data_IF_722426616304
#
_entry.id   IF_722426616304
#
_cell.length_a   1.000
_cell.length_b   1.000
_cell.length_c   1.000
_cell.angle_alpha   90.00
_cell.angle_beta   90.00
_cell.angle_gamma   90.00
#
_symmetry.space_group_name_H-M   'P 1'
#
loop_
_entity.id
_entity.type
_entity.pdbx_description
1 polymer ?
#
# COMPACT_ATOMS: atom_id res chain seq x y z
N UNK A 1 8.44 35.59 -17.35
CA UNK A 1 7.96 34.05 -17.83
C UNK A 1 7.75 33.78 -16.19
N UNK A 2 6.48 33.31 -15.98
CA UNK A 2 6.23 32.46 -14.69
C UNK A 2 7.20 30.94 -14.92
N UNK A 3 7.82 30.14 -14.09
CA UNK A 3 8.04 29.41 -13.45
C UNK A 3 7.33 28.31 -13.22
N UNK A 4 6.93 27.15 -14.01
CA UNK A 4 6.25 26.24 -13.90
C UNK A 4 6.29 26.28 -12.74
N UNK A 5 5.39 25.95 -11.84
CA UNK A 5 5.29 25.22 -10.20
C UNK A 5 5.90 23.91 -10.34
N UNK A 6 6.71 24.04 -9.35
CA UNK A 6 7.20 22.72 -9.19
C UNK A 6 6.70 21.49 -8.39
N UNK A 7 6.82 20.57 -9.72
CA UNK A 7 5.83 19.18 -9.06
C UNK A 7 6.09 18.49 -7.95
N UNK A 8 5.37 18.93 -7.28
CA UNK A 8 5.31 18.14 -5.41
C UNK A 8 5.44 17.10 -6.04
N UNK A 9 6.20 16.42 -4.99
CA UNK A 9 6.73 14.81 -5.04
C UNK A 9 6.28 14.58 -3.84
N UNK A 10 5.76 13.33 -3.88
CA UNK A 10 5.52 12.96 -2.46
C UNK A 10 6.24 11.61 -2.00
N UNK A 11 7.11 11.13 -1.42
CA UNK A 11 7.36 9.60 -1.11
C UNK A 11 7.11 9.18 0.17
N UNK A 12 7.02 7.69 -0.45
CA UNK A 12 6.07 6.51 0.22
C UNK A 12 7.41 5.43 0.62
N UNK A 13 7.14 5.56 1.71
CA UNK A 13 8.19 4.82 2.78
C UNK A 13 7.26 2.86 2.90
N UNK A 14 7.56 1.81 2.48
CA UNK A 14 7.33 0.72 3.25
C UNK A 14 7.46 0.27 4.79
N UNK A 15 6.59 0.28 5.55
CA UNK A 15 6.79 0.32 7.23
C UNK A 15 5.57 -1.09 7.37
N UNK A 16 6.36 -2.13 8.11
CA UNK A 16 5.59 -2.49 9.13
C UNK A 16 4.72 -2.15 9.93
N UNK A 17 3.12 -2.84 9.48
CA UNK A 17 2.02 -2.06 10.06
C UNK A 17 1.07 -3.35 11.03
N UNK A 18 0.07 -3.22 12.31
CA UNK A 18 -0.75 -3.92 12.31
C UNK A 18 -1.53 -4.09 11.42
N UNK A 19 -1.90 -5.70 11.39
CA UNK A 19 -2.92 -5.76 10.71
C UNK A 19 -3.94 -5.37 10.20
N UNK A 20 -4.96 -4.85 11.30
CA UNK A 20 -5.95 -4.25 11.58
C UNK A 20 -6.07 -2.48 10.90
N UNK A 21 -4.78 -2.28 11.23
CA UNK A 21 -4.55 -0.87 9.96
C UNK A 21 -4.84 -1.12 8.75
N UNK A 22 -4.34 -2.07 8.12
CA UNK A 22 -4.54 -2.52 6.67
C UNK A 22 -5.80 -3.08 6.16
N UNK A 23 -6.71 -2.89 6.86
CA UNK A 23 -8.03 -3.06 6.13
C UNK A 23 -8.76 -1.87 5.27
N UNK A 24 -9.57 -2.55 5.22
CA UNK A 24 -10.25 -1.53 4.09
C UNK A 24 -10.96 -0.40 4.71
N UNK A 25 -11.57 -0.89 6.04
CA UNK A 25 -11.86 0.19 7.03
C UNK A 25 -10.58 1.84 6.85
N UNK A 26 -10.01 1.63 7.11
CA UNK A 26 -9.02 2.34 7.47
C UNK A 26 -8.10 2.53 6.33
N UNK A 27 -9.02 2.69 4.81
CA UNK A 27 -8.58 3.12 3.49
C UNK A 27 -7.16 3.19 3.75
N UNK A 28 -6.25 1.97 3.38
CA UNK A 28 -5.02 2.02 3.55
C UNK A 28 -4.14 2.24 2.28
N UNK A 29 -2.62 3.19 2.12
CA UNK A 29 -2.14 3.03 1.38
C UNK A 29 -1.13 1.53 1.88
N UNK A 30 -0.81 0.74 1.11
CA UNK A 30 -0.23 -0.80 1.42
C UNK A 30 0.38 -1.27 0.49
N UNK A 31 1.75 -1.86 0.52
CA UNK A 31 2.08 -3.16 -0.25
C UNK A 31 1.84 -4.59 0.20
N UNK A 32 1.44 -5.21 -1.17
CA UNK A 32 1.26 -7.15 -0.50
C UNK A 32 -0.01 -7.42 0.33
N UNK A 33 0.00 -8.55 0.72
CA UNK A 33 -0.72 -8.78 1.07
C UNK A 33 -1.97 -8.96 0.72
N UNK A 34 -3.18 -9.07 0.65
CA UNK A 34 -4.65 -8.97 -0.15
C UNK A 34 -5.30 -7.49 -0.06
N UNK A 35 -5.72 -7.05 -1.26
CA UNK A 35 -6.49 -6.10 -1.55
C UNK A 35 -7.07 -5.46 -0.34
N UNK A 36 -7.40 -4.69 0.26
CA UNK A 36 -8.54 -4.13 1.21
C UNK A 36 -9.18 -3.60 0.29
N UNK A 37 -10.11 -3.67 -0.12
CA UNK A 37 -11.54 -3.23 -1.39
C UNK A 37 -12.12 -2.34 -0.81
N UNK A 38 -12.30 -0.87 -1.64
CA UNK A 38 -12.60 0.18 -0.91
C UNK A 38 -14.25 -0.12 -0.98
N UNK A 39 -14.95 -0.30 -2.51
CA UNK A 39 -16.38 -0.88 -2.79
C UNK A 39 -16.10 -1.73 -3.03
N UNK A 40 -17.01 -2.30 -2.87
CA UNK A 40 -17.75 -4.05 -2.61
C UNK A 40 -18.50 -4.11 -4.35
N UNK A 41 -18.88 -2.80 -4.41
CA UNK A 41 -19.44 -3.13 -5.95
C UNK A 41 -18.77 -3.37 -6.71
N UNK A 42 -18.28 -4.17 -7.79
CA UNK A 42 -18.19 -4.48 -9.41
C UNK A 42 -16.56 -5.40 -8.73
N UNK A 43 -16.52 -5.93 -8.36
CA UNK A 43 -15.39 -6.11 -7.87
C UNK A 43 -14.58 -6.77 -9.23
N UNK A 44 -13.11 -6.46 -10.09
CA UNK A 44 -12.60 -7.12 -11.14
C UNK A 44 -12.69 -8.89 -11.09
N UNK A 45 -13.82 -9.20 -11.83
CA UNK A 45 -13.63 -10.28 -11.81
C UNK A 45 -12.68 -11.20 -12.39
N UNK A 46 -12.20 -12.86 -12.61
CA UNK A 46 -11.35 -13.61 -12.70
C UNK A 46 -10.65 -13.16 -14.20
N UNK A 47 -11.43 -13.03 -15.19
CA UNK A 47 -11.03 -12.52 -16.19
C UNK A 47 -10.31 -10.87 -15.99
N UNK A 48 -10.68 -9.96 -15.54
CA UNK A 48 -10.11 -9.29 -15.23
C UNK A 48 -8.36 -9.01 -14.65
N UNK A 49 -9.02 -10.14 -13.77
CA UNK A 49 -7.48 -10.64 -12.89
C UNK A 49 -6.49 -11.41 -13.44
N UNK A 50 -6.58 -11.92 -15.22
CA UNK A 50 -5.92 -12.66 -15.38
C UNK A 50 -4.93 -11.81 -16.22
N UNK A 51 -3.92 -12.58 -16.35
CA UNK A 51 -1.97 -12.18 -16.85
C UNK A 51 -2.72 -12.57 -18.46
N UNK A 52 -2.31 -11.17 -19.12
CA UNK A 52 -2.26 -10.84 -20.35
C UNK A 52 -1.39 -11.98 -21.39
N UNK A 53 -0.51 -12.33 -21.26
CA UNK A 53 0.10 -13.35 -21.45
C UNK A 53 -0.16 -14.86 -20.92
N UNK A 54 0.24 -15.09 -19.67
CA UNK A 54 0.40 -16.54 -19.42
C UNK A 54 -1.25 -16.96 -19.43
N UNK A 55 -2.28 -16.05 -18.91
CA UNK A 55 -3.84 -16.66 -18.36
C UNK A 55 -3.72 -16.11 -16.64
N UNK A 56 -2.78 -16.99 -16.22
CA UNK A 56 -2.66 -16.71 -14.73
C UNK A 56 -3.60 -15.54 -14.06
N UNK A 57 -3.73 -16.45 -12.51
CA UNK A 57 -3.88 -14.98 -11.79
C UNK A 57 -3.00 -14.07 -11.80
N UNK A 58 -3.58 -13.01 -11.33
CA UNK A 58 -2.50 -11.75 -10.90
C UNK A 58 -2.18 -11.47 -9.51
N UNK A 59 -1.58 -11.35 -8.99
CA UNK A 59 -1.15 -11.35 -7.23
C UNK A 59 -1.45 -9.80 -7.50
N UNK A 60 -2.40 -9.23 -6.36
CA UNK A 60 -2.14 -7.96 -5.07
C UNK A 60 -0.29 -7.59 -5.43
N UNK A 61 -0.18 -6.39 -5.75
CA UNK A 61 1.13 -5.42 -5.62
C UNK A 61 1.27 -4.84 -4.48
N UNK A 62 0.18 -3.63 -4.26
CA UNK A 62 0.00 -2.51 -3.91
C UNK A 62 -1.27 -1.97 -4.40
N UNK A 63 -1.65 -0.67 -3.21
CA UNK A 63 -2.57 0.12 -3.49
C UNK A 63 -1.96 1.49 -2.72
N UNK A 64 -3.19 2.28 -3.32
CA UNK A 64 -2.52 3.76 -3.19
C UNK A 64 -4.24 4.66 -2.53
N UNK A 65 -4.38 4.89 -1.62
CA UNK A 65 -5.70 5.53 -0.64
C UNK A 65 -5.08 7.27 -1.76
N UNK A 66 -5.75 8.07 -2.77
CA UNK A 66 -6.00 8.79 -3.44
C UNK A 66 -7.35 9.78 -3.49
N UNK A 67 -7.51 10.02 -2.47
CA UNK A 67 -8.60 10.64 -2.64
C UNK A 67 -8.07 12.35 -3.69
N UNK A 68 -9.81 12.76 -4.43
CA UNK A 68 -9.60 13.92 -4.83
C UNK A 68 -10.27 15.27 -4.62
N UNK A 69 -9.78 15.74 -4.16
CA UNK A 69 -10.45 17.03 -3.72
C UNK A 69 -10.72 18.02 -4.55
N UNK A 70 -12.19 18.79 -4.43
CA UNK A 70 -13.03 19.13 -5.10
C UNK A 70 -14.11 18.40 -6.49
N UNK A 71 -13.74 16.99 -5.98
CA UNK A 71 -14.27 15.70 -7.11
C UNK A 71 -15.28 14.92 -5.50
N UNK A 72 -16.31 15.19 -6.07
CA UNK A 72 -17.80 14.89 -4.82
C UNK A 72 -17.70 13.24 -4.88
N UNK A 73 -17.67 12.37 -6.03
CA UNK A 73 -17.44 11.19 -6.56
C UNK A 73 -16.30 10.45 -6.27
N UNK A 74 -15.41 10.85 -5.90
CA UNK A 74 -13.69 10.35 -5.44
C UNK A 74 -13.48 11.16 -4.10
N UNK A 75 -14.21 11.17 -3.26
CA UNK A 75 -14.02 11.75 -2.36
C UNK A 75 -13.11 10.22 -1.39
N UNK A 76 -13.76 9.03 -1.87
CA UNK A 76 -12.75 7.96 -1.45
C UNK A 76 -12.49 7.60 -2.78
N UNK A 77 -10.90 7.51 -3.08
CA UNK A 77 -10.59 7.38 -4.16
C UNK A 77 -8.94 6.07 -3.69
N UNK A 78 -9.20 4.66 -4.28
CA UNK A 78 -7.94 3.45 -4.33
C UNK A 78 -7.61 3.26 -5.85
N UNK A 79 -6.64 3.44 -6.03
CA UNK A 79 -5.87 2.72 -6.80
C UNK A 79 -4.81 1.24 -6.33
N UNK A 80 -5.58 0.26 -7.38
CA UNK A 80 -5.17 -1.49 -7.07
C UNK A 80 -4.21 -2.15 -8.30
N UNK A 81 -2.79 -2.38 -7.85
CA UNK A 81 -2.43 -2.32 -8.98
C UNK A 81 -1.73 -4.10 -8.50
N UNK A 82 -2.01 -4.80 -9.82
CA UNK A 82 -1.38 -6.26 -9.74
C UNK A 82 -0.77 -6.38 -10.49
N UNK A 83 0.26 -8.21 -10.45
CA UNK A 83 1.28 -8.10 -11.32
C UNK A 83 1.18 -9.63 -11.69
N UNK A 84 1.77 -10.45 -12.50
CA UNK A 84 2.03 -11.44 -12.65
C UNK A 84 3.35 -11.95 -12.26
N UNK A 85 3.41 -12.60 -11.34
CA UNK A 85 4.55 -13.19 -10.82
C UNK A 85 5.67 -14.15 -11.54
N UNK A 86 5.25 -14.71 -12.87
CA UNK A 86 5.42 -15.72 -13.91
C UNK A 86 6.83 -14.97 -14.17
N UNK A 87 8.24 -15.15 -14.73
CA UNK A 87 8.89 -14.55 -15.17
C UNK A 87 8.47 -15.06 -16.67
N UNK A 88 8.68 -14.14 -17.98
CA UNK A 88 9.29 -13.01 -18.30
C UNK A 88 7.85 -11.78 -17.77
N UNK A 89 6.74 -12.47 -17.44
CA UNK A 89 5.65 -11.88 -17.34
C UNK A 89 4.99 -10.77 -16.11
N UNK A 90 6.19 -10.63 -15.51
CA UNK A 90 6.15 -9.52 -14.01
C UNK A 90 6.27 -8.26 -14.27
N UNK A 91 6.78 -7.73 -15.95
CA UNK A 91 6.92 -6.63 -16.04
C UNK A 91 5.80 -5.35 -16.42
N UNK A 92 4.42 -6.40 -16.76
CA UNK A 92 3.63 -5.88 -16.65
C UNK A 92 2.25 -5.90 -15.80
N UNK A 93 1.80 -4.31 -15.26
CA UNK A 93 0.93 -4.04 -14.16
C UNK A 93 -0.48 -3.66 -15.31
N UNK A 94 -1.58 -4.40 -13.98
CA UNK A 94 -2.73 -4.09 -14.38
C UNK A 94 -2.78 -3.21 -13.17
N UNK A 95 -4.18 -2.28 -13.59
CA UNK A 95 -4.34 -1.17 -12.17
C UNK A 95 -6.06 -0.89 -12.68
N UNK A 96 -6.27 -0.79 -11.38
CA UNK A 96 -7.99 -0.62 -11.85
C UNK A 96 -8.26 0.38 -10.63
N UNK A 97 -9.44 1.53 -10.74
CA UNK A 97 -9.88 2.37 -9.98
C UNK A 97 -10.89 1.72 -9.22
N UNK A 98 -11.28 2.06 -8.16
CA UNK A 98 -12.77 2.37 -7.19
C UNK A 98 -12.53 3.73 -6.64
N UNK A 99 -13.34 4.11 -6.54
CA UNK A 99 -13.92 5.78 -5.73
C UNK A 99 -15.70 5.63 -5.60
N UNK A 100 -15.71 6.45 -4.85
CA UNK A 100 -16.72 6.74 -3.50
C UNK A 100 -17.06 7.81 -3.01
N UNK A 101 -18.38 8.24 -3.69
CA UNK A 101 -18.59 9.68 -2.44
C UNK A 101 -18.87 9.20 -1.27
N UNK A 102 -18.60 10.35 -0.20
CA UNK A 102 -18.33 11.18 1.25
C UNK A 102 -19.27 9.79 1.22
N UNK A 103 -20.60 9.96 1.46
CA UNK A 103 -21.93 9.32 1.85
C UNK A 103 -22.37 8.25 1.13
N UNK A 104 -21.90 7.31 1.19
CA UNK A 104 -21.62 5.68 0.58
C UNK A 104 -22.58 4.77 1.78
N UNK A 105 -22.73 3.22 1.04
CA UNK A 105 -23.61 2.30 1.56
C UNK A 105 -22.56 1.19 2.55
N UNK A 106 -21.31 1.68 2.27
CA UNK A 106 -20.37 1.08 3.20
C UNK A 106 -19.70 1.61 3.91
N UNK A 107 -19.47 2.95 4.20
CA UNK A 107 -18.65 3.53 5.21
C UNK A 107 -19.65 4.14 5.95
N UNK A 108 -19.33 4.62 7.60
CA UNK A 108 -19.51 5.32 8.39
C UNK A 108 -19.55 6.74 7.89
N UNK A 109 -20.10 7.84 8.32
CA UNK A 109 -19.64 9.37 7.61
C UNK A 109 -18.91 9.75 8.73
N UNK A 110 -18.60 9.20 9.89
CA UNK A 110 -17.99 9.49 11.07
C UNK A 110 -16.75 8.53 11.10
N UNK A 111 -15.24 8.99 10.97
CA UNK A 111 -14.26 8.09 10.78
C UNK A 111 -14.35 6.92 11.69
N UNK A 112 -13.63 5.80 11.27
CA UNK A 112 -13.55 4.63 12.67
C UNK A 112 -12.74 5.04 13.95
N UNK A 113 -12.58 4.54 14.89
CA UNK A 113 -11.72 4.41 15.91
C UNK A 113 -10.30 4.21 15.15
N UNK A 114 -9.17 4.87 16.26
CA UNK A 114 -8.13 4.27 16.09
C UNK A 114 -7.25 3.80 16.64
N UNK A 115 -8.21 2.93 17.91
CA UNK A 115 -8.06 1.55 18.53
C UNK A 115 -8.64 0.26 18.10
N UNK A 116 -7.89 -0.63 17.79
CA UNK A 116 -8.19 -2.02 17.43
C UNK A 116 -9.43 -2.30 18.67
N UNK A 117 -10.75 -2.80 17.75
CA UNK A 117 -11.33 -4.05 18.64
C UNK A 117 -11.55 -5.19 18.80
N UNK A 118 -11.73 -6.14 19.22
CA UNK A 118 -10.99 -7.43 19.75
C UNK A 118 -11.61 -8.36 18.61
N UNK A 119 -12.89 -7.76 17.33
CA UNK A 119 -13.46 -8.39 16.44
C UNK A 119 -12.04 -8.07 15.14
N UNK A 120 -11.13 -7.55 15.45
CA UNK A 120 -10.41 -7.23 14.21
C UNK A 120 -9.31 -8.12 13.96
N UNK A 121 -9.21 -9.56 14.85
CA UNK A 121 -8.32 -10.57 14.22
C UNK A 121 -8.48 -11.54 13.36
N UNK A 122 -9.85 -11.79 12.89
CA UNK A 122 -9.81 -12.77 11.99
C UNK A 122 -9.81 -12.14 10.82
N UNK A 123 -9.61 -12.89 9.55
CA UNK A 123 -9.26 -12.89 8.28
C UNK A 123 -10.99 -12.99 7.82
N UNK A 124 -11.82 -11.73 7.11
CA UNK A 124 -12.99 -12.00 6.53
C UNK A 124 -12.64 -12.11 5.34
N UNK A 125 -13.52 -13.58 4.87
CA UNK A 125 -13.16 -14.37 3.42
C UNK A 125 -14.72 -13.63 2.54
N UNK A 126 -15.54 -13.53 3.07
CA UNK A 126 -16.80 -12.78 2.64
C UNK A 126 -17.02 -11.00 2.98
N UNK A 127 -17.63 -10.60 1.99
CA UNK A 127 -17.68 -9.07 2.02
C UNK A 127 -19.44 -9.01 2.45
N UNK A 128 -19.31 -7.49 2.96
CA UNK A 128 -20.55 -7.45 3.43
C UNK A 128 -22.12 -7.46 2.68
N UNK A 129 -21.64 -7.30 0.95
CA UNK A 129 -22.50 -7.52 0.16
C UNK A 129 -22.63 -9.01 -0.19
N UNK A 130 -21.87 -9.83 0.46
CA UNK A 130 -22.24 -11.70 0.21
C UNK A 130 -21.23 -12.09 -0.47
N UNK A 131 -20.54 -11.56 -1.35
CA UNK A 131 -19.52 -11.66 -2.06
C UNK A 131 -18.45 -12.48 -2.15
N UNK A 132 -18.28 -13.45 -2.02
CA UNK A 132 -17.42 -14.41 -1.42
C UNK A 132 -15.56 -14.50 -2.09
N UNK A 133 -14.84 -14.61 -1.56
CA UNK A 133 -13.05 -14.08 -1.63
C UNK A 133 -12.71 -15.11 -1.78
N UNK A 134 -11.60 -14.97 -3.03
CA UNK A 134 -10.71 -16.43 -2.82
C UNK A 134 -9.53 -16.35 -1.42
N UNK A 135 -9.51 -17.63 -1.41
CA UNK A 135 -9.01 -18.12 -0.16
C UNK A 135 -7.21 -18.01 -0.61
N UNK A 136 -6.88 -17.83 -1.58
CA UNK A 136 -5.54 -17.51 -2.02
C UNK A 136 -4.94 -15.96 -1.99
N UNK A 137 -5.93 -15.59 -2.87
CA UNK A 137 -5.08 -14.10 -3.34
C UNK A 137 -6.27 -12.57 -2.65
N UNK A 138 -7.48 -13.54 -2.28
CA UNK A 138 -8.51 -11.94 -1.46
C UNK A 138 -9.20 -11.67 -2.74
N UNK A 139 -9.26 -11.77 -3.97
CA UNK A 139 -9.70 -11.51 -5.35
C UNK A 139 -11.49 -11.79 -5.14
N UNK A 140 -11.91 -11.63 -6.13
CA UNK A 140 -12.98 -12.31 -6.00
C UNK A 140 -13.50 -13.91 -6.68
N UNK A 141 -13.70 -14.61 -5.65
CA UNK A 141 -13.87 -16.15 -5.53
C UNK A 141 -15.22 -16.47 -6.19
N UNK A 142 -15.67 -16.69 -7.55
CA UNK A 142 -16.91 -17.38 -7.86
C UNK A 142 -16.77 -18.38 -7.69
N UNK A 143 -15.53 -19.34 -7.68
CA UNK A 143 -15.73 -20.81 -7.64
C UNK A 143 -15.73 -21.43 -6.27
N UNK A 144 -16.80 -22.38 -6.11
CA UNK A 144 -16.58 -22.82 -4.76
C UNK A 144 -16.12 -24.45 -4.82
N UNK A 145 -15.70 -24.96 -3.92
CA UNK A 145 -15.29 -25.89 -3.32
C UNK A 145 -16.12 -27.37 -3.40
N UNK A 146 -16.16 -28.06 -4.65
CA UNK A 146 -17.53 -28.71 -4.65
C UNK A 146 -17.40 -29.88 -3.53
N UNK A 147 -16.69 -29.69 -2.61
CA UNK A 147 -16.73 -30.69 -1.38
C UNK A 147 -17.50 -30.21 -0.60
N UNK A 148 -16.64 -29.56 0.58
CA UNK A 148 -17.70 -28.51 1.30
C UNK A 148 -18.34 -27.35 1.39
N UNK A 149 -18.40 -27.08 0.33
CA UNK A 149 -18.81 -25.85 0.00
C UNK A 149 -18.98 -24.28 0.34
N UNK A 150 -17.68 -24.17 1.54
CA UNK A 150 -17.42 -23.28 1.88
C UNK A 150 -15.98 -22.57 1.47
N UNK A 151 -15.08 -23.22 0.81
CA UNK A 151 -14.44 -22.69 0.53
C UNK A 151 -14.16 -22.09 -1.25
N UNK A 152 -13.49 -20.66 -1.02
CA UNK A 152 -13.81 -19.79 -2.53
C UNK A 152 -12.92 -19.29 -3.18
N UNK A 153 -12.42 -19.52 -4.38
CA UNK A 153 -11.28 -19.32 -5.66
C UNK A 153 -11.79 -18.78 -6.76
N UNK A 154 -10.80 -17.49 -7.56
CA UNK A 154 -10.89 -17.13 -8.49
C UNK A 154 -10.42 -18.08 -9.86
N UNK A 155 -9.49 -19.04 -9.35
CA UNK A 155 -9.09 -19.91 -10.66
C UNK A 155 -9.37 -21.21 -9.76
N UNK A 156 -9.10 -22.57 -10.94
CA UNK A 156 -8.20 -23.50 -10.79
C UNK A 156 -7.47 -23.74 -9.68
N UNK A 157 -6.44 -22.95 -10.49
CA UNK A 157 -5.20 -23.10 -10.29
C UNK A 157 -4.92 -22.75 -8.57
N UNK A 158 -5.76 -21.51 -7.88
CA UNK A 158 -5.91 -21.49 -6.25
C UNK A 158 -6.77 -21.97 -5.94
N UNK A 159 -7.35 -22.76 -6.29
CA UNK A 159 -7.85 -23.83 -5.73
C UNK A 159 -6.60 -25.37 -5.70
N UNK A 160 -6.54 -25.35 -6.30
CA UNK A 160 -5.28 -26.81 -6.68
C UNK A 160 -4.07 -26.27 -5.70
N UNK A 161 -3.77 -24.95 -5.70
CA UNK A 161 -2.39 -24.32 -4.45
C UNK A 161 -2.90 -24.62 -3.75
N UNK A 162 -4.16 -24.01 -2.99
CA UNK A 162 -4.55 -24.09 -1.44
C UNK A 162 -4.78 -25.58 -1.57
N UNK A 163 -6.05 -26.59 -2.00
CA UNK A 163 -6.05 -27.44 -1.43
C UNK A 163 -4.22 -28.87 -1.53
N UNK A 164 -3.16 -28.21 -2.08
CA UNK A 164 -2.11 -28.95 -1.50
C UNK A 164 -1.49 -28.60 -0.63
N UNK A 165 -1.69 -27.44 -0.27
CA UNK A 165 -0.67 -26.90 0.91
C UNK A 165 -2.07 -26.72 2.33
N UNK A 166 -2.75 -27.11 2.51
CA UNK A 166 -3.56 -27.49 3.78
C UNK A 166 -5.09 -27.48 3.91
N UNK A 167 -5.67 -27.11 2.24
CA UNK A 167 -7.49 -26.97 2.50
C UNK A 167 -7.66 -28.82 1.99
N UNK A 168 -6.85 -29.44 1.66
CA UNK A 168 -7.12 -31.50 1.58
C UNK A 168 -7.61 -31.73 3.08
N UNK A 169 -6.36 -31.37 3.99
CA UNK A 169 -7.10 -31.96 5.46
C UNK A 169 -8.32 -30.60 5.86
N UNK A 170 -8.37 -29.70 5.99
CA UNK A 170 -9.45 -28.57 6.07
C UNK A 170 -10.80 -29.15 5.67
N UNK A 171 -11.11 -29.38 4.43
CA UNK A 171 -12.33 -29.51 3.94
C UNK A 171 -13.21 -30.22 4.42
N UNK A 172 -12.99 -31.06 5.44
CA UNK A 172 -13.83 -32.21 6.44
C UNK A 172 -13.86 -31.88 7.13
N UNK A 173 -13.48 -30.52 8.02
CA UNK A 173 -13.49 -30.33 9.53
C UNK A 173 -14.82 -29.27 9.94
N UNK A 174 -16.27 -29.75 10.19
CA UNK A 174 -17.38 -28.94 10.65
C UNK A 174 -17.07 -27.54 11.26
N UNK A 175 -15.83 -27.07 11.68
CA UNK A 175 -15.57 -26.03 12.42
C UNK A 175 -14.46 -25.22 12.03
N UNK A 176 -14.49 -24.24 11.34
CA UNK A 176 -14.43 -23.01 11.48
C UNK A 176 -12.62 -22.04 11.94
N UNK A 177 -11.68 -23.03 12.06
CA UNK A 177 -10.44 -22.66 12.20
C UNK A 177 -10.20 -22.50 11.00
N UNK A 178 -10.06 -21.74 10.53
CA UNK A 178 -10.34 -21.41 8.73
C UNK A 178 -8.76 -20.70 8.61
N UNK A 179 -7.59 -21.09 9.18
CA UNK A 179 -6.20 -20.73 8.89
C UNK A 179 -5.79 -21.30 7.49
N UNK A 180 -5.65 -19.82 6.91
CA UNK A 180 -5.30 -19.53 5.26
C UNK A 180 -4.18 -19.71 5.25
N UNK A 181 -3.21 -21.70 5.23
CA UNK A 181 -2.07 -21.58 4.74
C UNK A 181 -1.09 -20.37 3.97
N UNK A 182 0.18 -20.44 4.59
CA UNK A 182 0.81 -19.12 3.52
C UNK A 182 0.89 -20.04 2.24
N UNK A 183 0.72 -19.61 1.14
CA UNK A 183 0.73 -20.37 -0.20
C UNK A 183 1.92 -19.92 -0.89
N UNK A 184 2.54 -18.88 -0.34
CA UNK A 184 3.64 -18.44 -1.31
C UNK A 184 3.37 -17.48 -2.19
N UNK A 185 1.91 -17.19 -2.13
CA UNK A 185 1.61 -16.16 -3.44
C UNK A 185 1.37 -14.94 -3.20
N UNK A 186 1.00 -14.22 -2.12
CA UNK A 186 1.19 -12.97 -1.63
C UNK A 186 2.19 -12.27 -1.49
N UNK A 187 2.44 -11.27 -1.98
CA UNK A 187 3.85 -10.53 -1.72
C UNK A 187 3.68 -10.08 0.08
N UNK A 188 4.72 -9.75 0.64
CA UNK A 188 4.86 -9.45 1.79
C UNK A 188 4.23 -7.93 2.32
N UNK A 189 3.39 -7.90 3.35
CA UNK A 189 2.41 -6.76 3.78
C UNK A 189 2.95 -5.77 4.13
N UNK A 190 2.62 -4.51 3.99
CA UNK A 190 3.05 -3.33 4.51
C UNK A 190 2.46 -1.75 4.32
N UNK A 191 2.38 -1.17 5.32
CA UNK A 191 1.96 -0.17 5.25
C UNK A 191 2.85 1.07 4.50
N UNK A 192 1.72 1.94 3.20
CA UNK A 192 2.56 2.71 2.92
C UNK A 192 2.92 4.51 3.88
N UNK A 193 3.57 4.91 3.99
CA UNK A 193 3.48 6.08 4.95
C UNK A 193 4.42 7.17 3.88
N UNK A 194 3.39 7.69 3.92
CA UNK A 194 3.58 9.50 2.72
C UNK A 194 4.43 10.31 3.70
N UNK A 195 5.44 10.59 3.74
CA UNK A 195 6.44 11.35 4.36
C UNK A 195 6.31 13.41 3.25
N UNK A 196 5.98 13.87 3.75
CA UNK A 196 5.57 15.36 2.77
C UNK A 196 7.33 15.97 2.95
N UNK A 197 8.56 15.88 2.22
CA UNK A 197 9.49 16.26 1.87
C UNK A 197 9.76 17.94 2.67
N UNK A 198 10.64 18.25 3.35
CA UNK A 198 10.55 19.62 4.45
C UNK A 198 11.17 20.35 3.61
N UNK A 199 10.42 21.44 3.00
CA UNK A 199 11.19 22.57 2.25
C UNK A 199 12.73 23.24 2.54
N UNK A 200 13.40 22.61 1.82
CA UNK A 200 15.01 22.93 2.48
C UNK A 200 14.99 24.75 2.30
N UNK A 201 14.49 25.38 3.41
CA UNK A 201 14.85 26.88 3.39
C UNK A 201 16.13 27.24 3.64
N UNK A 202 16.78 27.85 2.72
CA UNK A 202 18.24 28.56 3.02
C UNK A 202 18.15 28.93 4.24
N UNK A 203 19.34 28.59 5.08
CA UNK A 203 20.03 29.23 6.01
C UNK A 203 20.15 30.96 5.35
N UNK A 204 19.79 31.84 5.83
CA UNK A 204 20.38 32.86 5.34
C UNK A 204 21.10 33.46 6.48
N UNK A 205 22.50 33.40 6.31
CA UNK A 205 23.88 33.73 7.39
C UNK A 205 23.46 34.94 6.70
N UNK A 206 22.89 35.88 8.32
CA UNK A 206 23.16 37.24 8.32
C UNK A 206 24.63 37.49 8.52
N UNK A 207 25.23 38.51 7.54
CA UNK A 207 26.63 38.78 7.58
C UNK A 207 26.63 40.26 8.48
N UNK A 208 27.10 39.60 9.72
CA UNK A 208 27.54 40.53 10.62
C UNK A 208 28.33 41.65 9.87
N UNK A 209 27.95 43.29 9.96
CA UNK A 209 29.15 44.29 9.39
C UNK A 209 29.86 44.45 10.45
N UNK A 210 31.21 43.90 9.30
CA UNK A 210 32.70 44.21 9.49
C UNK A 210 32.79 46.05 9.77
N UNK A 211 33.49 45.98 10.91
CA UNK A 211 34.11 47.56 11.32
C UNK A 211 34.97 47.81 10.51
N UNK A 212 34.85 49.45 10.33
CA UNK A 212 35.95 50.26 9.23
C UNK A 212 37.13 49.89 10.42
N UNK A 213 38.48 49.71 9.99
CA UNK A 213 39.86 49.87 10.11
C UNK A 213 40.43 49.97 8.94
N UNK A 214 40.69 51.47 8.69
CA UNK A 214 41.69 52.45 8.20
C UNK A 214 43.62 51.83 7.92
N UNK A 215 43.17 51.48 6.76
CA UNK A 215 45.37 50.87 6.47
C UNK A 215 45.19 50.33 5.05
N UNK A 216 46.61 51.57 4.66
CA UNK A 216 46.67 50.99 2.76
C UNK A 216 47.71 49.85 2.70
N UNK A 217 47.23 49.20 1.64
CA UNK A 217 48.24 48.67 0.91
C UNK A 217 47.87 47.11 -0.02
N UNK A 218 47.60 46.93 -1.06
CA UNK A 218 48.17 45.35 -2.13
C UNK A 218 47.67 44.71 -2.27
N UNK A 219 47.13 44.18 -3.45
CA UNK A 219 46.90 43.25 -3.63
C UNK A 219 45.68 41.84 -3.94
N UNK A 220 45.45 41.62 -5.12
CA UNK A 220 44.17 40.86 -5.65
C UNK A 220 44.33 39.72 -4.64
N UNK A 221 43.07 39.02 -4.50
CA UNK A 221 42.29 37.60 -5.12
C UNK A 221 41.49 37.17 -4.81
N UNK A 222 40.07 37.26 -5.21
CA UNK A 222 39.28 35.87 -4.84
C UNK A 222 38.36 35.26 -3.69
N UNK A 223 37.48 36.02 -3.04
CA UNK A 223 36.35 35.38 -2.17
C UNK A 223 36.09 33.57 -2.56
N UNK A 224 36.66 32.87 -1.40
CA UNK A 224 36.27 31.55 -2.16
C UNK A 224 34.97 31.22 -0.74
N UNK A 225 34.25 30.75 -1.95
CA UNK A 225 33.04 30.34 -0.95
C UNK A 225 33.05 29.27 -0.08
N UNK A 226 33.26 29.39 1.22
CA UNK A 226 33.64 27.85 2.24
C UNK A 226 32.37 27.65 2.26
N UNK A 227 31.63 26.06 1.85
CA UNK A 227 30.66 25.49 1.87
C UNK A 227 31.26 24.52 3.02
N UNK A 228 30.49 24.70 4.75
CA UNK A 228 31.19 23.97 5.66
C UNK A 228 29.91 23.08 5.72
N UNK A 229 30.08 21.73 4.87
CA UNK A 229 29.45 20.86 5.36
C UNK A 229 29.36 20.15 7.12
N UNK A 230 28.52 21.00 8.01
CA UNK A 230 28.67 20.32 9.27
C UNK A 230 27.63 18.94 9.51
N UNK A 231 28.03 17.65 9.07
CA UNK A 231 27.17 16.34 9.46
C UNK A 231 28.21 16.35 10.94
N UNK A 232 26.80 16.57 11.77
CA UNK A 232 26.96 15.66 12.84
C UNK A 232 26.20 14.63 13.08
N UNK A 233 26.73 13.45 12.80
CA UNK A 233 26.39 11.96 13.53
C UNK A 233 25.76 12.15 14.83
N UNK A 234 24.67 11.31 14.95
CA UNK A 234 24.52 10.55 16.58
C UNK A 234 25.37 9.37 15.88
N UNK A 235 26.12 9.15 17.42
CA UNK A 235 26.79 7.80 17.49
C UNK A 235 25.35 6.50 18.25
N UNK A 236 25.13 5.90 17.44
CA UNK A 236 24.66 4.79 18.28
C UNK A 236 25.96 4.03 18.42
N UNK A 237 25.78 3.62 20.22
CA UNK A 237 26.75 2.40 20.75
C UNK A 237 25.90 1.77 20.44
N UNK A 238 25.69 0.16 20.11
CA UNK A 238 25.73 -1.28 20.25
C UNK A 238 26.24 -1.64 21.58
N UNK A 239 25.87 -2.44 22.76
CA UNK A 239 26.52 -3.30 23.66
C UNK A 239 25.63 -4.73 23.29
N UNK A 240 26.82 -5.62 22.93
CA UNK A 240 25.65 -6.78 23.26
C UNK A 240 26.73 -7.77 23.96
N UNK A 241 26.65 -8.29 25.14
CA UNK A 241 27.13 -9.20 25.73
C UNK A 241 26.18 -10.06 25.68
#
# INVERSE_FOLDING_TARGET
MAAAPARRVELGFAEPAPAWRLRSEQFPSKVGGRPAWLGEAALPGPAALGCARCGRPLAFLLQVYAPLPGRADAFHRCLFLFCCREPPCCAGLRVFRNQLPRKNEFYSYEPPSENPSPETESVCLQLRSGAHLCRVCGCLGPKTCSRCHQAHYCSKEHQTLDWRLGHKQACTQDHLDHTVPDHNFLFPEFEIVIETEEEIVPEVVEKEEDFEITGSMGKESASALMIKYGRKGLVHQEKWS
#
